data_IF_339334658801
#
_entry.id   IF_339334658801
#
_cell.length_a   1.000
_cell.length_b   1.000
_cell.length_c   1.000
_cell.angle_alpha   90.00
_cell.angle_beta   90.00
_cell.angle_gamma   90.00
#
_symmetry.space_group_name_H-M   'P 1'
#
loop_
_entity.id
_entity.type
_entity.pdbx_description
1 polymer ?
#
# COMPACT_ATOMS: atom_id res chain seq x y z
N UNK A 1 -25.87 9.12 10.84
CA UNK A 1 -24.88 8.75 10.14
C UNK A 1 -24.34 9.96 9.51
N UNK A 2 -22.86 10.48 9.92
CA UNK A 2 -22.37 11.12 9.39
C UNK A 2 -21.61 10.96 8.30
N UNK A 3 -22.10 12.36 7.44
CA UNK A 3 -21.70 12.30 5.46
C UNK A 3 -19.79 12.82 5.79
N UNK A 4 -19.37 11.36 4.35
CA UNK A 4 -17.94 12.06 4.42
C UNK A 4 -17.90 13.79 3.91
N UNK A 5 -16.32 13.52 4.33
CA UNK A 5 -16.49 15.26 3.42
C UNK A 5 -15.75 15.44 1.87
N UNK A 6 -16.37 16.08 1.27
CA UNK A 6 -15.50 16.21 -0.22
C UNK A 6 -13.98 15.67 0.18
N UNK A 7 -13.20 16.02 0.76
CA UNK A 7 -11.41 15.62 0.89
C UNK A 7 -11.64 14.13 0.76
N UNK A 8 -12.26 13.73 2.09
CA UNK A 8 -12.81 11.74 2.14
C UNK A 8 -13.10 11.29 0.44
N UNK A 9 -14.37 12.05 0.34
CA UNK A 9 -14.60 11.28 -0.80
C UNK A 9 -13.49 11.49 -2.01
N UNK A 10 -12.37 12.20 -2.34
CA UNK A 10 -11.73 12.41 -3.13
C UNK A 10 -10.20 11.15 -3.45
N UNK A 11 -9.91 11.45 -1.78
CA UNK A 11 -8.87 10.40 -0.89
C UNK A 11 -9.56 8.90 -1.35
N UNK A 12 -10.62 8.27 -1.08
CA UNK A 12 -10.67 7.49 -1.55
C UNK A 12 -11.20 7.13 -3.25
N UNK A 13 -11.49 8.13 -4.08
CA UNK A 13 -11.34 8.31 -5.33
C UNK A 13 -9.99 7.34 -5.78
N UNK A 14 -9.06 8.64 -5.38
CA UNK A 14 -7.68 8.29 -5.88
C UNK A 14 -7.43 6.91 -5.42
N UNK A 15 -7.34 6.78 -3.92
CA UNK A 15 -6.97 5.29 -3.77
C UNK A 15 -7.92 4.14 -4.37
N UNK A 16 -9.01 4.11 -4.90
CA UNK A 16 -9.72 3.23 -5.90
C UNK A 16 -8.70 3.07 -7.33
N UNK A 17 -8.50 4.39 -7.48
CA UNK A 17 -7.61 4.45 -9.09
C UNK A 17 -6.59 3.49 -8.93
N UNK A 18 -5.87 3.58 -7.70
CA UNK A 18 -4.23 2.96 -7.05
C UNK A 18 -4.72 1.54 -7.28
N UNK A 19 -5.30 1.03 -6.63
CA UNK A 19 -5.74 0.04 -6.04
C UNK A 19 -5.85 -1.04 -7.20
N UNK A 20 -6.93 -0.46 -8.12
CA UNK A 20 -7.62 -1.13 -9.17
C UNK A 20 -6.09 -1.26 -10.28
N UNK A 21 -5.42 -0.37 -10.50
CA UNK A 21 -4.08 -0.25 -11.19
C UNK A 21 -3.63 -1.44 -11.19
N UNK A 22 -3.16 -1.54 -9.57
CA UNK A 22 -2.13 -2.67 -8.96
C UNK A 22 -2.74 -3.65 -9.31
N UNK A 23 -3.95 -3.97 -9.06
CA UNK A 23 -4.64 -5.51 -8.94
C UNK A 23 -4.99 -6.06 -10.68
N UNK A 24 -5.66 -4.98 -11.28
CA UNK A 24 -4.61 -5.42 -12.79
C UNK A 24 -3.65 -5.54 -13.30
N UNK A 25 -2.44 -5.18 -12.98
CA UNK A 25 -1.08 -5.71 -13.17
C UNK A 25 -0.82 -6.99 -12.29
N UNK A 26 -1.64 -7.25 -10.97
CA UNK A 26 -1.17 -8.34 -10.75
C UNK A 26 -2.38 -9.48 -11.60
N UNK A 27 -2.88 -9.36 -12.41
CA UNK A 27 -3.45 -10.18 -13.07
C UNK A 27 -4.98 -10.40 -12.56
N UNK A 28 -5.59 -9.55 -11.45
CA UNK A 28 -6.97 -10.01 -10.99
C UNK A 28 -7.93 -9.81 -11.53
N UNK A 29 -8.85 -10.98 -11.52
CA UNK A 29 -10.50 -11.11 -11.75
C UNK A 29 -11.30 -10.15 -10.86
N UNK A 30 -12.17 -9.01 -11.77
CA UNK A 30 -12.88 -7.87 -11.30
C UNK A 30 -13.91 -8.39 -9.88
N UNK A 31 -13.95 -9.72 -9.04
CA UNK A 31 -14.33 -9.86 -8.19
C UNK A 31 -13.20 -9.55 -7.16
N UNK A 32 -11.88 -10.09 -7.63
CA UNK A 32 -10.94 -9.63 -6.24
C UNK A 32 -10.54 -8.51 -6.50
N UNK A 33 -10.70 -7.82 -7.58
CA UNK A 33 -10.19 -6.04 -7.65
C UNK A 33 -10.99 -4.88 -6.74
N UNK A 34 -12.46 -5.75 -6.74
CA UNK A 34 -13.40 -5.11 -6.10
C UNK A 34 -13.41 -5.13 -4.23
N UNK A 35 -12.81 -6.78 -4.03
CA UNK A 35 -12.82 -7.30 -2.75
C UNK A 35 -11.20 -6.15 -2.23
N UNK A 36 -10.14 -5.63 -3.40
CA UNK A 36 -8.58 -5.08 -2.67
C UNK A 36 -9.03 -3.57 -2.55
N UNK A 37 -10.30 -3.32 -3.38
CA UNK A 37 -10.67 -1.53 -3.22
C UNK A 37 -11.31 -1.49 -1.56
N UNK A 38 -12.52 -2.60 -1.52
CA UNK A 38 -12.98 -2.33 0.20
C UNK A 38 -12.25 -2.64 0.85
N UNK A 39 -10.92 -3.51 0.91
CA UNK A 39 -9.91 -3.32 2.07
C UNK A 39 -8.89 -1.65 2.11
N UNK A 40 -9.25 -1.53 0.93
CA UNK A 40 -8.05 -0.42 0.92
C UNK A 40 -9.06 1.32 1.60
N UNK A 41 -10.33 0.83 1.26
CA UNK A 41 -11.29 1.87 2.11
C UNK A 41 -11.42 1.45 3.31
N UNK A 42 -11.62 0.32 3.47
CA UNK A 42 -11.40 -0.07 5.23
C UNK A 42 -10.41 0.65 6.38
N UNK A 43 -9.06 0.55 5.53
CA UNK A 43 -7.82 0.80 5.98
C UNK A 43 -7.78 2.87 6.01
N UNK A 44 -8.35 3.18 4.71
CA UNK A 44 -8.16 4.53 4.38
C UNK A 44 -9.01 5.45 5.99
N UNK A 45 -10.45 5.04 6.03
CA UNK A 45 -11.42 4.96 7.04
C UNK A 45 -11.11 5.10 7.88
N UNK A 46 -9.95 4.14 8.63
CA UNK A 46 -9.89 3.78 9.98
C UNK A 46 -10.50 2.34 10.44
N UNK A 47 -11.34 1.78 9.60
CA UNK A 47 -12.34 0.54 9.94
C UNK A 47 -11.01 -0.72 9.95
N UNK A 48 -10.08 -1.22 9.73
CA UNK A 48 -9.16 -1.78 9.37
C UNK A 48 -7.81 -1.19 9.77
N UNK A 49 -6.66 -1.98 10.58
CA UNK A 49 -5.23 -1.38 10.86
C UNK A 49 -4.42 -2.33 9.29
N UNK A 50 -4.03 -1.54 8.74
CA UNK A 50 -3.09 -1.65 7.81
C UNK A 50 -1.96 -2.56 8.24
N UNK A 51 -2.36 -4.11 7.80
CA UNK A 51 -1.42 -4.89 8.28
C UNK A 51 -0.27 -5.06 7.77
N UNK A 52 0.93 -4.44 7.79
CA UNK A 52 2.22 -4.19 7.30
C UNK A 52 3.17 -5.41 7.64
N UNK A 53 2.52 -6.63 6.44
CA UNK A 53 3.66 -7.10 7.32
C UNK A 53 5.36 -7.26 6.17
N UNK A 54 6.17 -6.88 6.90
CA UNK A 54 8.18 -6.63 6.41
C UNK A 54 7.41 -8.31 6.00
N UNK A 55 7.65 -8.40 4.75
CA UNK A 55 7.93 -9.83 4.47
C UNK A 55 7.79 -10.08 3.18
N UNK A 56 8.20 -9.53 2.61
CA UNK A 56 8.61 -10.55 0.84
C UNK A 56 9.81 -9.60 0.13
N UNK A 57 10.81 -9.75 0.73
CA UNK A 57 12.08 -9.72 0.07
C UNK A 57 11.84 -10.44 -1.88
N UNK A 58 11.52 -9.18 -2.27
CA UNK A 58 11.93 -9.71 -3.97
C UNK A 58 13.53 -10.08 -3.61
N UNK A 59 13.63 -11.35 -3.95
CA UNK A 59 15.37 -11.80 -4.61
C UNK A 59 16.43 -10.50 -5.36
N UNK A 60 16.82 -10.12 -3.95
CA UNK A 60 17.47 -9.15 -4.14
C UNK A 60 17.98 -8.63 -2.56
N UNK A 61 18.64 -8.67 -1.90
CA UNK A 61 19.11 -8.16 -1.03
C UNK A 61 18.56 -7.65 0.52
N UNK A 62 17.85 -8.18 0.83
CA UNK A 62 17.31 -7.83 2.10
C UNK A 62 18.81 -7.02 3.25
N UNK A 63 18.86 -5.97 3.10
CA UNK A 63 19.23 -4.80 3.97
C UNK A 63 18.41 -4.37 4.52
N UNK A 64 18.58 -4.57 6.24
CA UNK A 64 17.51 -3.46 7.03
C UNK A 64 17.82 -2.28 6.81
N UNK A 65 16.53 -1.46 7.00
CA UNK A 65 16.28 0.45 7.25
C UNK A 65 17.60 0.74 8.02
N UNK A 66 18.72 0.10 9.11
CA UNK A 66 19.07 0.30 10.02
C UNK A 66 20.24 -0.09 9.46
N UNK A 67 20.58 -1.07 8.36
CA UNK A 67 21.96 -1.64 7.85
C UNK A 67 22.17 -0.38 6.64
N UNK A 68 21.27 -0.09 5.83
CA UNK A 68 21.03 1.23 4.24
C UNK A 68 21.31 2.29 5.75
N UNK A 69 21.02 2.70 6.63
CA UNK A 69 21.86 4.09 7.47
C UNK A 69 22.81 3.91 7.41
N UNK A 70 23.82 2.75 8.11
CA UNK A 70 25.05 2.30 8.38
C UNK A 70 26.18 2.39 6.95
N UNK A 71 25.06 1.90 6.09
CA UNK A 71 26.58 2.01 4.92
C UNK A 71 26.21 3.44 4.06
N UNK A 72 25.37 4.16 4.17
CA UNK A 72 24.95 5.53 3.56
C UNK A 72 26.14 6.57 4.90
N UNK A 73 25.83 6.50 5.63
CA UNK A 73 26.87 7.23 6.69
C UNK A 73 28.34 6.18 6.72
N UNK A 74 28.75 5.39 6.21
CA UNK A 74 29.81 5.03 6.14
C UNK A 74 30.52 5.61 4.56
N UNK A 75 29.64 5.62 3.41
CA UNK A 75 30.46 6.26 2.09
C UNK A 75 30.14 4.95 1.07
N UNK A 76 29.58 3.94 1.53
CA UNK A 76 29.41 2.63 0.41
C UNK A 76 28.41 3.43 -0.62
N UNK A 77 28.52 2.67 -2.27
CA UNK A 77 27.46 3.19 -2.90
C UNK A 77 26.47 1.70 -2.75
N UNK A 78 25.30 1.65 -2.96
CA UNK A 78 24.46 0.99 -2.92
C UNK A 78 24.60 0.10 -4.26
#
# INVERSE_FOLDING_TARGET
MERLTDAQLADLADTAFQTINWAKREGMRKPQQVEQVVRAFEIALGYREAKIIYGAASKGTNLSALEMAQRVAKGEQL
#
